data_IF_174469621704
#
_entry.id   IF_174469621704
#
_cell.length_a   1.000
_cell.length_b   1.000
_cell.length_c   1.000
_cell.angle_alpha   90.00
_cell.angle_beta   90.00
_cell.angle_gamma   90.00
#
_symmetry.space_group_name_H-M   'P 1'
#
loop_
_entity.id
_entity.type
_entity.pdbx_description
1 polymer ?
#
# COMPACT_ATOMS: atom_id res chain seq x y z
N UNK A 1 7.19 14.57 7.03
CA UNK A 1 6.62 12.98 6.25
C UNK A 1 5.27 13.10 5.39
N UNK A 2 5.23 12.30 4.43
CA UNK A 2 3.69 12.24 3.74
C UNK A 2 2.84 11.71 4.13
N UNK A 3 1.46 12.49 4.51
CA UNK A 3 0.33 11.42 4.96
C UNK A 3 -0.15 10.38 4.01
N UNK A 4 -0.36 8.92 4.58
CA UNK A 4 -0.82 7.80 3.79
C UNK A 4 -1.58 7.08 4.53
N UNK A 5 -2.41 7.82 5.66
CA UNK A 5 -3.53 7.44 6.38
C UNK A 5 -4.97 6.84 5.40
N UNK A 6 -4.64 7.34 4.06
CA UNK A 6 -5.75 7.57 3.24
C UNK A 6 -5.59 5.87 2.55
N UNK A 7 -4.28 5.52 2.17
CA UNK A 7 -4.14 4.18 1.93
C UNK A 7 -4.37 2.44 2.19
N UNK A 8 -4.22 1.97 1.45
CA UNK A 8 -5.02 0.48 2.08
C UNK A 8 -3.53 -0.20 2.28
N UNK A 9 -3.45 -0.89 3.37
CA UNK A 9 -2.21 -2.08 3.33
C UNK A 9 -2.55 -3.17 2.16
N UNK A 10 -1.12 -3.37 1.85
CA UNK A 10 -1.21 -4.26 0.83
C UNK A 10 0.46 -4.58 0.68
N UNK A 11 0.69 -6.05 0.57
CA UNK A 11 1.97 -6.41 0.57
C UNK A 11 3.07 -5.48 -0.26
N UNK A 12 4.40 -5.29 0.03
CA UNK A 12 5.17 -4.44 -0.12
C UNK A 12 6.49 -5.29 0.02
N UNK A 13 7.43 -5.48 -0.98
CA UNK A 13 8.74 -5.68 -1.14
C UNK A 13 9.22 -5.29 -1.47
N UNK A 14 11.07 -5.06 -0.91
CA UNK A 14 12.05 -4.26 -1.42
C UNK A 14 13.40 -5.60 -1.97
N UNK A 15 14.08 -5.17 -2.47
CA UNK A 15 15.43 -5.46 -3.02
C UNK A 15 16.46 -4.67 -2.99
N UNK A 16 17.58 -4.59 -2.04
CA UNK A 16 18.68 -3.56 -2.46
C UNK A 16 20.02 -4.53 -2.55
N UNK A 17 21.06 -4.00 -2.61
CA UNK A 17 22.53 -4.42 -2.83
C UNK A 17 23.67 -3.32 -2.35
N UNK A 18 24.39 -4.06 -1.74
CA UNK A 18 25.60 -2.75 -1.46
C UNK A 18 26.87 -4.30 -2.12
N UNK A 19 27.62 -3.61 -2.31
CA UNK A 19 29.53 -3.90 -2.95
C UNK A 19 30.46 -3.46 -2.17
N UNK A 20 30.98 -4.74 -1.33
CA UNK A 20 32.22 -3.93 -0.67
C UNK A 20 33.21 -4.64 -1.34
N UNK A 21 34.42 -3.71 -1.86
CA UNK A 21 35.76 -4.27 -2.22
C UNK A 21 36.38 -4.51 -1.06
N UNK A 22 37.45 -5.49 -1.35
CA UNK A 22 38.51 -5.94 -0.37
C UNK A 22 39.30 -6.59 -1.22
N UNK A 23 40.75 -6.79 -0.25
CA UNK A 23 41.63 -7.84 -0.54
C UNK A 23 41.46 -9.36 -1.16
N UNK A 24 42.09 -9.88 -2.05
CA UNK A 24 41.44 -11.63 -1.69
C UNK A 24 42.06 -11.87 -0.68
N UNK A 25 43.54 -11.55 0.01
CA UNK A 25 43.47 -12.24 1.19
C UNK A 25 42.45 -11.98 2.45
N UNK A 26 41.56 -11.05 2.58
CA UNK A 26 40.36 -10.84 3.38
C UNK A 26 39.54 -12.15 3.22
N UNK A 27 39.35 -12.04 2.09
CA UNK A 27 38.29 -13.22 1.45
C UNK A 27 38.91 -14.39 2.06
N UNK A 28 39.86 -14.91 1.83
CA UNK A 28 40.70 -16.13 2.21
C UNK A 28 40.61 -16.35 3.58
N UNK A 29 41.13 -15.27 4.13
CA UNK A 29 40.84 -15.25 5.72
C UNK A 29 39.51 -15.53 6.70
N UNK A 30 38.54 -14.45 5.54
CA UNK A 30 37.16 -15.41 5.84
C UNK A 30 36.68 -16.77 5.60
N UNK A 31 37.04 -17.41 4.37
CA UNK A 31 37.03 -18.51 4.09
C UNK A 31 37.40 -19.35 5.20
N UNK A 32 39.02 -18.67 5.71
CA UNK A 32 39.88 -19.92 6.78
C UNK A 32 38.84 -19.95 8.34
N UNK A 33 38.14 -18.65 8.21
CA UNK A 33 37.82 -18.36 9.37
C UNK A 33 38.85 -18.06 10.50
N UNK A 34 40.00 -17.45 9.97
CA UNK A 34 41.37 -16.76 10.68
C UNK A 34 41.47 -15.50 11.20
N UNK A 35 39.51 -14.50 11.13
CA UNK A 35 39.88 -13.23 11.44
C UNK A 35 40.21 -13.14 12.80
N UNK A 36 40.74 -11.92 13.49
CA UNK A 36 41.00 -11.32 14.34
C UNK A 36 39.38 -11.81 15.57
N UNK A 37 38.35 -11.23 15.21
CA UNK A 37 37.61 -11.12 15.64
C UNK A 37 36.29 -12.22 15.70
N UNK A 38 35.13 -12.01 16.17
CA UNK A 38 34.20 -12.97 16.04
C UNK A 38 33.46 -13.02 14.35
N UNK A 39 32.87 -13.60 14.09
CA UNK A 39 32.72 -14.52 12.57
C UNK A 39 32.09 -12.87 11.89
N UNK A 40 32.91 -12.46 11.02
CA UNK A 40 32.40 -10.79 10.63
C UNK A 40 30.91 -11.49 9.96
N UNK A 41 30.65 -12.43 8.73
CA UNK A 41 29.70 -12.55 8.20
C UNK A 41 27.96 -12.70 9.25
N UNK A 42 28.47 -13.47 10.03
CA UNK A 42 27.55 -13.54 11.18
C UNK A 42 26.61 -12.29 11.84
N UNK A 43 27.89 -11.26 12.53
CA UNK A 43 27.55 -10.73 13.11
C UNK A 43 27.12 -9.04 12.52
N UNK A 44 27.92 -9.03 10.75
CA UNK A 44 27.12 -7.93 9.60
C UNK A 44 25.60 -8.59 9.43
N UNK A 45 25.48 -10.07 9.24
CA UNK A 45 23.83 -10.11 9.33
C UNK A 45 22.62 -9.64 10.12
N UNK A 46 23.66 -9.74 11.30
CA UNK A 46 22.36 -8.91 12.47
C UNK A 46 22.33 -7.67 12.58
N UNK A 47 23.67 -6.76 12.26
CA UNK A 47 23.23 -5.45 11.94
C UNK A 47 22.36 -4.95 11.18
N UNK A 48 22.63 -5.54 9.71
CA UNK A 48 21.65 -5.33 8.80
C UNK A 48 20.06 -5.48 8.88
N UNK A 49 20.18 -6.71 9.61
CA UNK A 49 18.32 -6.92 10.21
C UNK A 49 18.08 -6.08 11.48
N UNK A 50 18.62 -5.70 12.27
CA UNK A 50 18.84 -4.64 13.25
C UNK A 50 18.37 -3.32 12.37
N UNK A 51 19.72 -2.90 11.59
CA UNK A 51 19.11 -2.18 10.81
C UNK A 51 18.11 -1.35 10.30
N UNK A 52 17.15 -2.19 9.26
CA UNK A 52 15.65 -2.61 8.64
C UNK A 52 14.92 -2.23 10.17
N UNK A 53 14.92 -2.80 10.76
CA UNK A 53 13.92 -2.19 11.87
C UNK A 53 13.93 -1.01 12.73
N UNK A 54 14.90 -0.30 12.62
CA UNK A 54 14.98 0.73 13.19
C UNK A 54 15.24 1.94 11.61
N UNK A 55 15.08 1.74 10.49
CA UNK A 55 15.43 2.83 9.23
C UNK A 55 14.50 4.22 9.91
N UNK A 56 13.52 4.12 10.40
CA UNK A 56 12.96 5.36 11.03
C UNK A 56 13.83 6.02 11.69
N UNK A 57 14.12 5.72 12.28
CA UNK A 57 15.23 6.24 13.54
C UNK A 57 16.63 7.00 13.11
N UNK A 58 16.76 6.44 11.48
CA UNK A 58 17.77 6.78 11.04
C UNK A 58 17.37 7.93 9.90
N UNK A 59 16.13 7.70 8.82
CA UNK A 59 15.89 8.50 8.26
C UNK A 59 14.40 9.24 8.18
N UNK A 60 15.01 10.82 8.77
CA UNK A 60 14.27 11.43 9.11
C UNK A 60 12.34 11.51 8.97
N UNK A 61 12.30 11.10 7.28
CA UNK A 61 11.06 11.02 6.69
C UNK A 61 10.45 9.68 6.43
N UNK A 62 10.91 8.79 6.93
CA UNK A 62 10.92 7.64 7.01
C UNK A 62 9.36 7.22 7.77
N UNK A 63 8.30 6.59 7.37
CA UNK A 63 7.18 5.85 8.56
C UNK A 63 7.83 5.23 9.29
N UNK A 64 7.02 4.37 10.58
CA UNK A 64 7.78 3.57 10.58
C UNK A 64 6.96 2.20 10.39
N UNK A 65 7.44 1.43 9.80
CA UNK A 65 6.77 0.15 9.00
C UNK A 65 6.80 -1.16 10.05
N UNK A 66 5.54 -2.15 10.32
CA UNK A 66 6.29 -2.91 10.95
C UNK A 66 6.44 -3.85 9.73
N UNK A 67 7.75 -5.02 10.18
CA UNK A 67 8.17 -5.53 9.06
C UNK A 67 8.00 -7.14 9.56
N UNK A 68 7.83 -7.88 8.57
CA UNK A 68 7.07 -8.99 8.21
C UNK A 68 8.52 -10.00 7.80
N UNK A 69 9.23 -9.84 7.28
CA UNK A 69 10.08 -10.16 7.03
C UNK A 69 10.89 -9.24 6.55
N UNK A 70 12.95 -9.84 7.06
CA UNK A 70 14.22 -9.35 6.89
C UNK A 70 14.98 -10.29 6.49
N UNK A 71 16.02 -10.45 5.39
CA UNK A 71 16.93 -11.22 4.92
C UNK A 71 18.16 -10.38 4.24
N UNK A 72 19.37 -10.79 4.94
CA UNK A 72 20.70 -10.21 4.70
C UNK A 72 21.88 -12.03 4.08
N UNK A 73 21.91 -11.63 2.99
CA UNK A 73 22.60 -12.53 1.75
C UNK A 73 24.18 -11.94 1.64
N UNK A 74 25.02 -12.62 1.96
CA UNK A 74 26.64 -11.77 1.66
C UNK A 74 27.01 -12.93 1.04
N UNK A 75 27.60 -12.46 -0.17
CA UNK A 75 28.37 -13.49 -1.50
C UNK A 75 29.78 -13.37 -1.17
N UNK A 76 30.76 -14.16 -0.92
CA UNK A 76 32.06 -14.00 -1.56
C UNK A 76 32.21 -14.43 -3.29
N UNK A 77 32.50 -12.80 -3.41
CA UNK A 77 33.40 -13.14 -4.66
C UNK A 77 35.77 -13.32 -4.60
N UNK A 78 36.05 -12.57 -5.37
CA UNK A 78 37.68 -13.00 -5.41
C UNK A 78 37.81 -11.31 -4.44
N UNK A 79 37.82 -10.69 -4.99
CA UNK A 79 38.08 -9.24 -4.35
C UNK A 79 37.25 -8.34 -3.87
N UNK A 80 35.52 -9.06 -3.97
CA UNK A 80 34.78 -8.48 -3.28
C UNK A 80 33.08 -9.18 -2.73
N UNK A 81 32.49 -8.39 -1.88
CA UNK A 81 31.46 -9.15 -1.12
C UNK A 81 30.20 -7.76 -1.60
N UNK A 82 29.58 -8.94 -2.32
CA UNK A 82 27.89 -8.96 -2.65
C UNK A 82 26.98 -8.93 -1.80
N UNK A 83 26.24 -8.02 -0.95
CA UNK A 83 25.79 -7.93 -0.08
C UNK A 83 23.91 -7.71 -0.46
N UNK A 84 23.27 -8.41 -0.32
CA UNK A 84 21.71 -8.88 -0.95
C UNK A 84 20.69 -8.51 0.82
N UNK A 85 19.96 -7.72 0.84
CA UNK A 85 19.02 -7.18 1.94
C UNK A 85 17.80 -7.04 1.27
N UNK A 86 16.82 -8.34 1.52
CA UNK A 86 15.26 -8.22 1.15
C UNK A 86 14.35 -7.96 2.36
N UNK A 87 13.08 -7.03 2.34
CA UNK A 87 12.64 -6.52 3.02
C UNK A 87 10.97 -7.03 2.59
N UNK A 88 9.96 -7.49 3.35
CA UNK A 88 8.53 -7.15 3.49
C UNK A 88 8.09 -7.01 4.48
N UNK A 89 6.75 -6.22 3.98
CA UNK A 89 5.91 -5.45 4.98
C UNK A 89 4.27 -5.88 4.44
N UNK A 90 3.41 -5.95 5.50
CA UNK A 90 1.99 -5.36 4.43
C UNK A 90 1.52 -4.38 5.07
N UNK A 91 1.78 -3.05 4.37
CA UNK A 91 1.40 -1.50 4.80
C UNK A 91 1.08 -0.72 3.85
N UNK A 92 1.07 0.53 4.44
CA UNK A 92 0.54 1.36 3.86
C UNK A 92 1.73 1.89 2.99
N UNK A 93 3.10 2.20 2.84
CA UNK A 93 3.87 2.68 2.36
C UNK A 93 5.25 1.42 1.78
N UNK A 94 6.23 1.71 1.22
CA UNK A 94 7.05 0.36 0.60
C UNK A 94 8.18 0.62 1.49
N UNK A 95 8.95 -0.52 1.56
CA UNK A 95 10.05 -1.11 2.34
C UNK A 95 11.38 -0.51 1.50
N UNK A 96 11.78 0.24 0.68
CA UNK A 96 12.90 0.98 -0.12
C UNK A 96 13.88 0.76 0.69
N UNK A 97 13.38 1.64 1.62
CA UNK A 97 14.33 2.29 2.88
C UNK A 97 15.01 1.00 3.62
N UNK A 98 13.98 0.51 4.34
CA UNK A 98 14.81 -0.53 4.99
C UNK A 98 15.89 -1.64 4.06
N UNK A 99 15.15 -1.74 2.77
CA UNK A 99 16.42 -2.45 2.69
C UNK A 99 17.75 -2.17 1.92
N UNK A 100 17.67 -0.61 1.97
CA UNK A 100 18.85 0.34 1.87
C UNK A 100 19.73 0.36 2.70
N UNK A 101 18.77 0.87 4.01
CA UNK A 101 19.63 0.73 5.39
C UNK A 101 20.22 -0.69 5.77
N UNK A 102 19.64 -1.69 5.33
CA UNK A 102 20.04 -3.05 5.84
C UNK A 102 21.52 -3.40 4.95
N UNK A 103 21.16 -2.95 4.06
CA UNK A 103 22.18 -3.37 2.70
C UNK A 103 23.93 -2.47 3.35
N UNK A 104 23.22 -1.15 3.42
CA UNK A 104 24.37 -0.19 4.02
C UNK A 104 24.77 -0.45 5.41
N UNK A 105 24.11 -0.42 6.31
CA UNK A 105 24.76 -1.20 7.73
C UNK A 105 25.60 -2.51 7.71
N UNK A 106 24.83 -3.55 7.09
CA UNK A 106 25.55 -4.86 7.19
C UNK A 106 27.09 -4.51 6.29
N UNK A 107 27.45 -3.49 5.51
CA UNK A 107 28.81 -3.49 4.59
C UNK A 107 29.70 -2.24 5.52
N UNK A 108 28.58 -1.39 6.56
CA UNK A 108 29.66 -1.21 7.41
C UNK A 108 29.98 -1.72 8.26
N UNK A 109 29.65 -2.68 8.90
CA UNK A 109 29.51 -3.67 10.32
C UNK A 109 30.95 -4.62 9.52
N UNK A 110 30.48 -5.11 8.28
CA UNK A 110 31.90 -5.88 7.55
C UNK A 110 32.79 -5.24 7.20
N UNK A 111 32.91 -3.80 7.54
CA UNK A 111 33.74 -2.75 7.23
C UNK A 111 34.72 -2.80 8.63
N UNK A 112 34.35 -2.61 9.63
CA UNK A 112 34.44 -2.68 11.13
C UNK A 112 35.04 -3.88 11.64
N UNK A 113 34.52 -5.10 11.10
CA UNK A 113 34.91 -6.33 11.40
C UNK A 113 36.61 -6.68 10.80
N UNK A 114 36.51 -5.97 9.72
CA UNK A 114 37.77 -6.49 8.89
C UNK A 114 38.49 -5.64 8.66
N UNK A 115 38.59 -3.85 9.38
CA UNK A 115 39.65 -2.90 8.97
C UNK A 115 40.92 -3.43 9.44
N UNK A 116 41.18 -4.44 10.39
CA UNK A 116 42.61 -4.46 11.10
C UNK A 116 43.16 -5.27 10.23
N UNK A 117 42.53 -5.98 9.54
CA UNK A 117 43.52 -6.90 8.12
C UNK A 117 43.57 -6.38 7.00
N UNK A 118 42.32 -5.42 6.89
CA UNK A 118 42.27 -4.73 5.08
C UNK A 118 42.16 -2.87 5.30
N UNK A 119 42.88 -2.14 5.26
CA UNK A 119 42.56 -1.17 5.25
C UNK A 119 42.50 -0.78 4.03
N UNK A 120 42.34 -1.53 2.74
CA UNK A 120 41.82 -0.54 1.42
C UNK A 120 40.55 -1.00 1.10
N UNK A 121 39.77 -1.32 1.98
CA UNK A 121 38.30 -1.70 1.97
C UNK A 121 37.28 -0.31 1.31
N UNK A 122 36.32 -0.52 0.67
CA UNK A 122 35.86 -0.07 -0.55
C UNK A 122 34.02 0.05 -0.01
N UNK A 123 33.29 0.34 0.33
CA UNK A 123 31.75 0.27 0.07
C UNK A 123 31.57 1.58 -1.12
N UNK A 124 31.37 0.40 -2.35
CA UNK A 124 31.04 1.52 -3.73
C UNK A 124 29.99 1.54 -3.89
N UNK A 125 29.09 0.59 -3.88
CA UNK A 125 28.13 1.27 -4.01
C UNK A 125 26.67 0.49 -3.29
N UNK A 126 25.67 1.29 -3.04
CA UNK A 126 24.45 0.96 -2.70
C UNK A 126 22.78 1.13 -3.81
N UNK A 127 22.56 0.29 -3.71
CA UNK A 127 21.79 0.52 -5.01
C UNK A 127 20.07 -0.26 -4.57
N UNK A 128 19.06 0.15 -4.76
CA UNK A 128 17.35 -1.00 -5.17
C UNK A 128 17.91 -1.96 -5.98
N UNK A 129 17.56 -3.04 -5.89
CA UNK A 129 17.40 -3.78 -7.37
C UNK A 129 16.04 -3.76 -7.66
N UNK A 130 15.42 -4.33 -6.69
CA UNK A 130 13.62 -4.26 -7.06
C UNK A 130 12.55 -3.95 -6.17
N UNK A 131 11.54 -3.40 -6.87
CA UNK A 131 10.46 -3.15 -5.62
C UNK A 131 9.18 -3.21 -6.29
N UNK A 132 8.14 -3.95 -5.46
CA UNK A 132 7.28 -4.20 -5.32
C UNK A 132 5.98 -4.03 -4.51
N UNK A 133 4.82 -3.68 -5.49
CA UNK A 133 3.59 -3.67 -4.35
C UNK A 133 2.73 -2.17 -4.41
N UNK A 134 1.82 -1.80 -3.93
CA UNK A 134 1.26 -0.58 -3.51
C UNK A 134 0.62 -0.05 -5.13
N UNK A 135 0.19 1.61 -5.10
CA UNK A 135 -0.70 2.14 -6.08
C UNK A 135 0.24 2.09 -7.43
N UNK A 136 1.19 1.70 -7.29
CA UNK A 136 2.14 1.59 -8.58
C UNK A 136 1.69 0.67 -9.41
N UNK A 137 1.44 -0.40 -8.53
CA UNK A 137 1.26 -1.76 -9.15
C UNK A 137 -0.25 -1.92 -9.58
N UNK A 138 -1.22 -1.29 -9.70
CA UNK A 138 -2.28 -1.32 -9.84
C UNK A 138 -3.30 0.20 -10.39
N UNK A 139 -3.79 0.49 -11.14
CA UNK A 139 -4.17 1.28 -12.23
C UNK A 139 -5.70 1.43 -11.45
N UNK A 140 -6.17 2.96 -10.72
CA UNK A 140 -7.26 2.91 -10.09
C UNK A 140 -7.67 3.72 -11.41
N UNK A 141 -8.38 2.88 -12.06
CA UNK A 141 -9.22 4.32 -12.87
C UNK A 141 -10.63 3.27 -13.80
N UNK A 142 -11.47 4.38 -13.83
CA UNK A 142 -12.96 4.25 -14.48
C UNK A 142 -12.90 4.92 -15.69
N UNK A 143 -11.64 4.61 -16.21
CA UNK A 143 -11.32 5.52 -17.89
C UNK A 143 -12.43 3.78 -18.40
N UNK A 144 -13.31 4.65 -19.57
CA UNK A 144 -14.35 3.96 -20.46
C UNK A 144 -15.16 2.60 -19.54
N UNK A 145 -15.71 3.70 -18.68
CA UNK A 145 -16.83 3.00 -17.50
C UNK A 145 -18.13 4.32 -17.41
N UNK A 146 -18.99 4.19 -17.21
CA UNK A 146 -20.17 5.07 -16.93
C UNK A 146 -20.39 4.83 -15.02
N UNK A 147 -20.78 5.77 -14.69
CA UNK A 147 -21.55 6.23 -13.04
C UNK A 147 -22.45 6.57 -12.99
N UNK A 148 -23.56 6.43 -12.27
CA UNK A 148 -24.78 7.08 -11.75
C UNK A 148 -24.67 7.22 -9.88
N UNK A 149 -24.89 8.69 -10.26
CA UNK A 149 -25.38 8.81 -8.54
C UNK A 149 -26.78 8.95 -8.20
N UNK A 150 -26.80 8.34 -7.30
CA UNK A 150 -28.74 8.61 -6.53
C UNK A 150 -28.52 9.47 -5.42
N UNK A 151 -29.18 10.26 -5.13
CA UNK A 151 -29.45 10.76 -3.26
C UNK A 151 -30.27 10.33 -3.02
N UNK A 152 -30.61 9.97 -2.13
CA UNK A 152 -32.19 9.71 -1.13
C UNK A 152 -32.24 10.64 -0.04
N UNK A 153 -32.71 11.57 -0.43
CA UNK A 153 -33.28 12.45 0.82
C UNK A 153 -34.67 13.07 0.77
N UNK A 154 -35.78 13.07 1.63
CA UNK A 154 -36.91 14.18 1.53
C UNK A 154 -36.52 15.16 1.38
N UNK A 155 -35.42 15.74 2.56
CA UNK A 155 -35.64 17.40 2.62
C UNK A 155 -34.71 17.99 1.06
N UNK A 156 -33.95 16.99 0.48
CA UNK A 156 -33.10 17.56 -0.70
C UNK A 156 -34.06 17.72 -1.77
N UNK A 157 -35.23 16.12 -2.30
CA UNK A 157 -35.98 16.40 -2.62
C UNK A 157 -36.85 17.24 -3.02
N UNK A 158 -37.60 17.46 -1.90
CA UNK A 158 -38.24 19.21 -1.46
C UNK A 158 -37.81 20.35 -1.81
N UNK A 159 -36.32 20.51 -1.89
CA UNK A 159 -35.65 21.43 -2.17
C UNK A 159 -35.33 22.23 -0.31
N UNK A 160 -35.61 21.55 0.59
CA UNK A 160 -35.44 22.31 1.88
C UNK A 160 -33.78 22.67 2.14
N UNK A 161 -33.22 21.81 1.39
CA UNK A 161 -31.65 21.63 1.70
C UNK A 161 -30.93 20.99 0.36
N UNK A 162 -29.59 21.43 0.31
CA UNK A 162 -28.63 21.14 -1.16
C UNK A 162 -27.75 20.05 -0.74
N UNK A 163 -28.02 19.06 -1.56
CA UNK A 163 -27.11 18.01 -1.33
C UNK A 163 -25.99 18.40 -1.57
N UNK A 164 -25.09 17.89 -0.55
CA UNK A 164 -23.07 17.38 -0.68
C UNK A 164 -22.42 16.69 -0.50
N UNK A 165 -23.24 15.23 -0.29
CA UNK A 165 -23.06 14.20 -0.46
C UNK A 165 -22.79 13.52 -1.91
N UNK A 166 -23.79 13.57 -3.03
CA UNK A 166 -23.99 13.60 -4.56
C UNK A 166 -22.60 14.43 -4.81
N UNK A 167 -22.70 15.46 -4.65
CA UNK A 167 -21.50 16.21 -5.79
C UNK A 167 -20.19 15.97 -5.10
N UNK A 168 -20.17 15.17 -4.08
CA UNK A 168 -18.89 14.96 -3.59
C UNK A 168 -18.40 14.02 -3.93
N UNK A 169 -19.33 12.45 -4.02
CA UNK A 169 -19.22 11.44 -4.94
C UNK A 169 -19.17 11.57 -6.28
N UNK A 170 -19.71 12.35 -6.96
CA UNK A 170 -19.43 12.93 -8.40
C UNK A 170 -18.02 13.50 -8.71
N UNK A 171 -17.77 14.58 -8.45
CA UNK A 171 -16.15 14.73 -8.46
C UNK A 171 -15.66 13.53 -7.92
N UNK A 172 -15.54 13.08 -7.18
CA UNK A 172 -14.57 11.83 -6.80
C UNK A 172 -14.45 10.45 -7.78
N UNK A 173 -16.08 10.16 -8.38
CA UNK A 173 -16.04 9.30 -9.67
C UNK A 173 -14.88 10.20 -10.84
N UNK A 174 -15.21 11.31 -11.09
CA UNK A 174 -14.78 12.14 -12.36
C UNK A 174 -13.40 12.13 -12.05
N UNK A 175 -12.98 12.30 -10.68
CA UNK A 175 -11.23 12.14 -10.61
C UNK A 175 -11.06 10.84 -10.78
N UNK A 176 -11.29 9.75 -10.41
CA UNK A 176 -11.10 8.17 -11.00
C UNK A 176 -11.46 8.38 -12.33
N UNK A 177 -11.85 9.30 -13.63
CA UNK A 177 -12.16 9.50 -14.92
C UNK A 177 -13.12 8.23 -15.02
N UNK A 178 -14.11 8.27 -14.52
CA UNK A 178 -15.67 7.69 -14.60
C UNK A 178 -16.58 9.04 -15.61
N UNK A 179 -17.05 8.44 -16.35
CA UNK A 179 -18.36 9.13 -17.19
C UNK A 179 -19.65 8.97 -16.28
N UNK A 180 -20.23 10.15 -15.93
CA UNK A 180 -20.96 10.77 -14.90
C UNK A 180 -22.40 10.86 -15.58
N UNK A 181 -22.93 10.05 -16.38
CA UNK A 181 -24.15 10.93 -17.63
C UNK A 181 -25.31 10.84 -16.47
N UNK A 182 -25.95 10.55 -15.51
CA UNK A 182 -26.78 10.50 -14.55
C UNK A 182 -26.73 10.97 -13.48
N UNK A 183 -27.14 11.80 -13.04
CA UNK A 183 -26.95 12.83 -11.51
C UNK A 183 -28.36 12.81 -10.78
N UNK A 184 -28.82 12.12 -9.86
CA UNK A 184 -30.45 12.20 -9.33
C UNK A 184 -30.69 12.23 -8.02
N UNK A 185 -31.62 13.54 -7.64
CA UNK A 185 -31.85 13.19 -6.10
C UNK A 185 -33.77 13.03 -6.36
N UNK A 186 -33.68 11.94 -5.30
CA UNK A 186 -35.16 11.07 -4.95
C UNK A 186 -35.95 11.05 -3.78
N UNK A 187 -36.98 11.32 -3.16
CA UNK A 187 -37.35 10.81 -2.21
C UNK A 187 -36.94 9.83 -1.62
N UNK A 188 -37.28 9.48 -0.23
CA UNK A 188 -37.08 8.63 0.75
C UNK A 188 -38.41 7.33 0.16
N UNK A 189 -38.29 7.26 -0.58
CA UNK A 189 -39.37 5.93 -1.39
C UNK A 189 -38.85 5.18 -2.07
N UNK A 190 -39.21 3.64 -1.75
CA UNK A 190 -39.16 2.08 -2.40
C UNK A 190 -39.27 2.16 -3.93
N UNK A 191 -40.63 2.55 -4.44
CA UNK A 191 -40.94 2.30 -5.92
C UNK A 191 -40.09 3.33 -6.49
N UNK A 192 -40.03 4.42 -6.20
CA UNK A 192 -39.09 5.49 -7.17
C UNK A 192 -37.99 4.87 -7.53
N UNK A 193 -37.53 4.80 -6.17
CA UNK A 193 -35.85 3.93 -5.99
C UNK A 193 -35.62 2.69 -6.77
N UNK A 194 -36.49 1.53 -6.76
CA UNK A 194 -36.60 0.38 -7.67
C UNK A 194 -36.80 0.96 -8.93
N UNK A 195 -37.56 1.78 -9.63
CA UNK A 195 -37.64 1.86 -11.11
C UNK A 195 -36.62 2.81 -11.61
N UNK A 196 -36.06 4.05 -10.60
CA UNK A 196 -34.57 4.30 -11.22
C UNK A 196 -33.25 3.31 -11.29
N UNK A 197 -33.02 2.64 -10.84
CA UNK A 197 -32.22 1.51 -10.61
C UNK A 197 -32.70 0.63 -11.70
N UNK A 198 -33.59 -0.10 -11.96
CA UNK A 198 -34.25 -0.20 -13.19
C UNK A 198 -33.81 0.11 -14.59
N UNK A 199 -33.84 1.47 -14.41
CA UNK A 199 -33.94 2.24 -15.50
C UNK A 199 -32.42 2.80 -16.11
N UNK A 200 -31.28 2.59 -14.65
CA UNK A 200 -29.93 2.69 -14.75
C UNK A 200 -29.36 1.87 -15.10
N UNK A 201 -29.80 0.42 -14.94
CA UNK A 201 -29.01 -0.70 -15.60
C UNK A 201 -29.64 -1.42 -16.68
N UNK A 202 -30.92 -1.35 -16.65
CA UNK A 202 -31.43 -2.11 -18.23
C UNK A 202 -31.80 -1.73 -18.86
N UNK A 203 -31.71 0.17 -19.18
CA UNK A 203 -32.23 0.93 -20.24
C UNK A 203 -31.11 1.53 -20.66
N UNK A 204 -30.20 2.44 -19.63
CA UNK A 204 -29.32 2.84 -20.17
C UNK A 204 -27.57 2.27 -19.50
N UNK A 205 -27.66 0.90 -19.42
CA UNK A 205 -26.63 0.14 -19.32
C UNK A 205 -25.30 1.19 -18.44
N UNK A 206 -25.70 1.61 -17.19
CA UNK A 206 -24.67 2.30 -16.34
C UNK A 206 -23.92 1.27 -16.08
N UNK A 207 -22.40 1.31 -15.97
CA UNK A 207 -21.35 0.31 -15.42
C UNK A 207 -21.72 0.32 -13.81
N UNK A 208 -21.96 1.29 -12.91
CA UNK A 208 -21.81 1.55 -11.46
C UNK A 208 -22.71 2.52 -11.52
N UNK A 209 -24.03 2.37 -10.39
CA UNK A 209 -24.32 3.27 -9.13
C UNK A 209 -24.26 3.42 -8.43
N UNK A 210 -23.69 4.37 -7.52
CA UNK A 210 -24.05 4.75 -6.12
C UNK A 210 -24.78 5.22 -5.86
N UNK A 211 -25.62 4.73 -4.60
CA UNK A 211 -26.65 5.48 -3.80
C UNK A 211 -26.27 5.82 -2.85
N UNK A 212 -26.49 6.93 -2.28
CA UNK A 212 -26.16 7.94 -0.91
C UNK A 212 -27.54 8.39 -0.38
N UNK A 213 -27.67 8.06 0.97
CA UNK A 213 -29.22 8.36 2.10
C UNK A 213 -30.22 6.95 2.07
N UNK A 214 -31.03 7.03 3.09
CA UNK A 214 -31.66 6.26 3.14
C UNK A 214 -31.18 5.28 3.60
N UNK A 215 -30.23 4.90 4.61
CA UNK A 215 -29.79 3.48 5.01
C UNK A 215 -29.55 3.80 6.48
N UNK A 216 -30.31 4.18 7.00
CA UNK A 216 -30.51 4.30 8.82
C UNK A 216 -31.56 3.21 8.96
N UNK A 217 -31.51 3.48 10.16
CA UNK A 217 -32.76 1.94 10.52
C UNK A 217 -34.27 2.68 10.98
N UNK A 218 -34.80 4.06 10.00
CA UNK A 218 -35.60 4.63 10.51
C UNK A 218 -36.98 4.19 9.32
N UNK A 219 -38.11 3.91 9.40
CA UNK A 219 -39.17 3.61 8.82
C UNK A 219 -39.35 4.25 7.25
N UNK A 220 -38.22 5.47 7.05
CA UNK A 220 -38.01 5.85 5.47
C UNK A 220 -36.94 5.45 5.67
N UNK A 221 -35.89 5.17 5.88
CA UNK A 221 -34.73 4.70 5.50
C UNK A 221 -34.68 3.28 4.59
N UNK A 222 -34.97 3.00 3.42
CA UNK A 222 -35.53 1.95 2.25
C UNK A 222 -34.42 1.30 1.71
N UNK A 223 -33.63 2.29 1.48
CA UNK A 223 -32.45 2.24 0.04
C UNK A 223 -31.85 1.12 -0.12
N UNK A 224 -31.16 0.48 1.59
CA UNK A 224 -30.67 -1.24 1.61
C UNK A 224 -31.40 -2.38 0.93
N UNK A 225 -33.25 -2.16 1.50
CA UNK A 225 -33.55 -3.42 1.21
C UNK A 225 -34.68 -3.12 -0.21
N UNK A 226 -34.62 -2.19 -0.71
CA UNK A 226 -34.97 -1.55 -1.84
C UNK A 226 -34.20 -2.09 -2.86
N UNK A 227 -32.57 -1.64 -3.14
CA UNK A 227 -31.09 -2.26 -3.64
C UNK A 227 -31.40 -3.79 -3.64
N UNK A 228 -31.91 -4.48 -2.31
CA UNK A 228 -31.49 -6.22 -2.46
C UNK A 228 -32.66 -6.89 -3.20
N UNK A 229 -33.52 -5.91 -3.41
CA UNK A 229 -35.10 -6.43 -3.81
C UNK A 229 -35.19 -6.55 -5.20
N UNK A 230 -33.94 -6.00 -5.96
CA UNK A 230 -33.40 -5.80 -7.13
C UNK A 230 -32.02 -6.38 -7.54
N UNK A 231 -31.26 -6.55 -7.31
CA UNK A 231 -30.18 -6.75 -7.65
C UNK A 231 -29.78 -8.36 -7.70
N UNK A 232 -29.41 -9.19 -8.66
CA UNK A 232 -29.66 -10.49 -8.85
C UNK A 232 -28.52 -11.00 -8.30
N UNK A 233 -27.34 -10.47 -7.44
CA UNK A 233 -26.42 -11.12 -6.42
C UNK A 233 -25.47 -9.88 -6.16
N UNK A 234 -25.37 -10.41 -4.92
CA UNK A 234 -24.48 -9.98 -3.72
C UNK A 234 -23.13 -10.20 -3.55
N UNK A 235 -22.05 -9.69 -3.84
CA UNK A 235 -20.45 -9.15 -3.64
C UNK A 235 -20.45 -9.36 -2.33
N UNK A 236 -20.24 -9.90 -1.40
CA UNK A 236 -20.20 -9.81 -0.47
C UNK A 236 -18.94 -9.61 0.03
N UNK A 237 -17.61 -10.29 -0.59
CA UNK A 237 -16.33 -9.33 -0.50
C UNK A 237 -16.56 -7.72 -0.55
N UNK A 238 -16.97 -7.02 -1.53
CA UNK A 238 -16.77 -5.92 -1.47
C UNK A 238 -17.69 -5.00 -0.45
N UNK A 239 -18.42 -5.78 -0.39
CA UNK A 239 -19.35 -5.00 0.93
C UNK A 239 -18.56 -5.47 2.42
N UNK A 240 -17.98 -6.12 2.52
CA UNK A 240 -17.07 -6.37 3.52
C UNK A 240 -15.58 -5.36 3.35
N UNK A 241 -15.19 -5.20 2.06
CA UNK A 241 -14.01 -4.92 2.19
C UNK A 241 -14.63 -3.32 2.58
N UNK A 242 -15.67 -2.68 2.16
CA UNK A 242 -16.53 -1.47 2.73
C UNK A 242 -16.44 -1.09 4.23
N UNK A 243 -16.98 -2.22 4.83
CA UNK A 243 -16.63 -2.49 6.37
C UNK A 243 -15.81 -1.89 7.00
N UNK A 244 -14.69 -3.12 6.94
CA UNK A 244 -13.45 -3.38 7.05
C UNK A 244 -12.39 -1.89 6.37
N UNK A 245 -12.68 -1.42 5.86
CA UNK A 245 -12.29 0.26 5.34
C UNK A 245 -12.57 1.18 6.40
N UNK A 246 -13.86 1.25 6.75
CA UNK A 246 -14.68 2.41 7.31
C UNK A 246 -14.28 2.12 8.64
N UNK A 247 -14.35 1.08 9.37
CA UNK A 247 -14.10 0.52 10.86
C UNK A 247 -13.08 0.99 11.80
N UNK A 248 -11.56 1.00 10.59
CA UNK A 248 -10.35 1.56 10.78
C UNK A 248 -10.25 3.51 11.06
N UNK A 249 -11.66 4.18 10.67
CA UNK A 249 -11.64 5.20 10.45
C UNK A 249 -13.02 6.20 10.86
N UNK A 250 -14.24 5.32 11.40
CA UNK A 250 -15.21 6.04 12.06
C UNK A 250 -15.57 5.21 13.27
N UNK A 251 -16.05 6.56 14.43
CA UNK A 251 -16.13 5.59 15.51
C UNK A 251 -17.51 4.68 15.98
#
# INVERSE_FOLDING_TARGET
MRDVSFKSNTLRTAKAEATLIVSPSTIEAIRAGTVPKADPLAVARVAGIQAAKNTSALIPYCHQVPLDFVRVDIELGHDSMTISAEVKAIWKTGVEMEALVAASATALALYDMLKIIDERMEIVSVKLLEKKGGKSSFKETGEGLTAAVLVLSDSVSRGEKQDKSGKVLKERLESFKFQVPSFKVLPDDREQLETELKTLTDERKIDLIITTGGTGIGPRDVTPDATLSIIERRIEGIEEAFRSYSQDRIP
#
